data_IF_568580837747
#
_entry.id   IF_568580837747
#
_cell.length_a   1.000
_cell.length_b   1.000
_cell.length_c   1.000
_cell.angle_alpha   90.00
_cell.angle_beta   90.00
_cell.angle_gamma   90.00
#
_symmetry.space_group_name_H-M   'P 1'
#
loop_
_entity.id
_entity.type
_entity.pdbx_description
1 polymer ?
#
# COMPACT_ATOMS: atom_id res chain seq x y z
N UNK A 1 13.06 13.28 8.84
CA UNK A 1 11.77 12.34 9.06
C UNK A 1 11.68 12.05 7.30
N UNK A 2 11.62 11.24 6.94
CA UNK A 2 12.14 9.96 5.66
C UNK A 2 10.66 9.84 5.06
N UNK A 3 10.40 9.85 4.24
CA UNK A 3 9.14 9.46 2.96
C UNK A 3 9.42 8.35 2.12
N UNK A 4 9.34 7.13 1.93
CA UNK A 4 9.91 6.36 0.57
C UNK A 4 8.69 6.06 0.22
N UNK A 5 9.16 6.12 -1.37
CA UNK A 5 8.23 5.42 -2.22
C UNK A 5 8.68 4.04 -2.82
N UNK A 6 7.99 2.80 -2.10
CA UNK A 6 7.84 1.25 -2.80
C UNK A 6 7.05 1.00 -3.50
N UNK A 7 6.99 0.46 -4.68
CA UNK A 7 6.25 -0.04 -5.45
C UNK A 7 6.79 -1.15 -6.92
N UNK A 8 6.18 -1.94 -7.21
CA UNK A 8 6.05 -2.84 -8.67
C UNK A 8 5.75 -1.76 -9.74
N UNK A 9 6.60 -1.84 -10.99
CA UNK A 9 6.31 -1.04 -11.97
C UNK A 9 6.64 -2.22 -12.75
N UNK A 10 5.80 -2.51 -14.03
CA UNK A 10 6.47 -2.79 -15.71
C UNK A 10 7.45 -1.67 -16.09
N UNK A 11 8.30 -2.62 -17.08
CA UNK A 11 9.40 -1.84 -17.77
C UNK A 11 8.71 -0.32 -18.69
N UNK A 12 7.87 -0.48 -18.85
CA UNK A 12 7.09 0.84 -19.42
C UNK A 12 6.65 2.09 -18.34
N UNK A 13 6.79 1.59 -16.92
CA UNK A 13 6.74 2.52 -15.85
C UNK A 13 5.09 2.27 -15.27
N UNK A 14 4.28 1.56 -15.93
CA UNK A 14 2.90 1.20 -14.84
C UNK A 14 2.62 0.29 -14.04
N UNK A 15 1.81 0.62 -13.00
CA UNK A 15 1.76 -0.10 -11.80
C UNK A 15 0.30 -1.67 -12.42
N UNK A 16 -0.57 -1.25 -12.51
CA UNK A 16 -1.91 -1.39 -12.97
C UNK A 16 -2.06 -1.68 -14.55
N UNK A 17 -2.47 -2.75 -14.64
CA UNK A 17 -3.28 -2.74 -16.74
C UNK A 17 -4.87 -1.99 -16.57
N UNK A 18 -5.00 -1.72 -18.04
CA UNK A 18 -5.73 -0.99 -17.76
C UNK A 18 -7.18 -1.38 -17.34
N UNK A 19 -7.38 -2.76 -16.81
CA UNK A 19 -8.65 -3.10 -16.31
C UNK A 19 -8.97 -2.98 -14.50
N UNK A 20 -7.32 -2.28 -14.28
CA UNK A 20 -7.10 -2.12 -12.73
C UNK A 20 -6.62 -4.03 -12.22
N UNK A 21 -6.20 -4.61 -12.93
CA UNK A 21 -5.51 -5.67 -12.52
C UNK A 21 -3.79 -5.73 -12.59
N UNK A 22 -3.59 -6.54 -11.45
CA UNK A 22 -2.11 -6.85 -10.83
C UNK A 22 -1.41 -8.11 -11.60
N UNK A 23 -2.66 -9.03 -12.39
CA UNK A 23 -2.27 -10.66 -12.80
C UNK A 23 -0.46 -10.16 -13.75
N UNK A 24 -0.19 -9.68 -13.99
CA UNK A 24 1.67 -9.23 -14.55
C UNK A 24 2.05 -9.33 -13.86
N UNK A 25 1.88 -8.70 -12.06
CA UNK A 25 2.87 -9.26 -11.44
C UNK A 25 2.40 -10.63 -10.29
N UNK A 26 1.62 -11.43 -10.34
CA UNK A 26 1.75 -12.57 -10.04
C UNK A 26 1.38 -13.76 -10.93
N UNK A 27 2.08 -15.01 -11.24
CA UNK A 27 2.71 -15.74 -10.76
C UNK A 27 4.22 -15.87 -12.05
N UNK A 28 4.57 -15.03 -12.61
CA UNK A 28 5.65 -15.49 -13.46
C UNK A 28 6.90 -14.54 -12.89
N UNK A 29 6.52 -13.36 -12.04
CA UNK A 29 7.53 -12.28 -11.21
C UNK A 29 8.03 -12.63 -9.89
N UNK A 30 7.58 -13.04 -9.32
CA UNK A 30 7.96 -13.27 -7.73
C UNK A 30 6.87 -13.87 -6.78
N UNK A 31 7.30 -14.07 -5.46
CA UNK A 31 6.98 -14.54 -4.08
C UNK A 31 7.54 -12.97 -3.38
N UNK A 32 6.48 -12.28 -3.50
CA UNK A 32 7.02 -11.20 -1.87
C UNK A 32 7.57 -11.11 -0.95
N UNK A 33 7.32 -12.73 -0.20
CA UNK A 33 8.22 -13.40 0.54
C UNK A 33 9.91 -13.52 0.53
N UNK A 34 10.03 -13.41 -0.98
CA UNK A 34 11.31 -13.96 -1.51
C UNK A 34 11.58 -12.42 -1.78
N UNK A 35 11.22 -11.36 -1.56
CA UNK A 35 11.41 -10.35 -2.40
C UNK A 35 11.99 -9.05 -1.37
N UNK A 36 12.57 -7.77 -1.41
CA UNK A 36 13.29 -7.18 -0.36
C UNK A 36 12.16 -6.44 0.40
N UNK A 37 10.95 -6.80 0.26
CA UNK A 37 9.95 -6.44 0.71
C UNK A 37 9.32 -6.39 2.18
N UNK A 38 9.93 -7.64 3.02
CA UNK A 38 9.52 -7.72 4.08
C UNK A 38 10.74 -7.59 5.05
N UNK A 39 11.89 -7.17 4.73
CA UNK A 39 12.94 -6.02 5.05
C UNK A 39 12.74 -4.50 4.87
N UNK A 40 12.30 -4.50 3.85
CA UNK A 40 11.85 -2.64 3.86
C UNK A 40 10.14 -2.67 4.97
N UNK A 41 9.16 -3.37 4.81
CA UNK A 41 8.64 -2.95 5.80
C UNK A 41 8.25 -3.17 7.51
N UNK A 42 9.27 -3.48 7.47
CA UNK A 42 9.78 -4.11 9.28
C UNK A 42 10.45 -2.68 9.40
N UNK A 43 11.03 -1.50 8.74
CA UNK A 43 11.87 -0.57 9.33
C UNK A 43 10.63 0.53 8.70
N UNK A 44 9.27 0.61 8.20
CA UNK A 44 8.46 1.34 7.94
C UNK A 44 7.36 1.41 9.55
N UNK A 45 7.07 2.89 9.64
CA UNK A 45 6.11 2.61 11.02
C UNK A 45 4.94 3.14 10.68
N UNK A 46 5.02 3.11 9.56
CA UNK A 46 3.46 3.57 8.78
C UNK A 46 3.38 3.43 7.38
N UNK A 47 2.00 3.08 6.73
CA UNK A 47 1.70 2.95 5.59
C UNK A 47 0.57 4.29 4.95
N UNK A 48 0.75 4.45 3.65
CA UNK A 48 -0.11 5.58 3.24
C UNK A 48 -0.53 5.36 1.66
N UNK A 49 -1.32 4.82 1.63
CA UNK A 49 -2.20 4.39 0.45
C UNK A 49 -3.43 4.82 -0.14
N UNK A 50 -3.67 5.43 -1.46
CA UNK A 50 -4.64 5.68 -2.32
C UNK A 50 -5.96 5.06 -2.17
N UNK A 51 -7.12 5.24 -2.33
CA UNK A 51 -8.03 4.19 -2.25
C UNK A 51 -8.54 3.33 -3.44
N UNK A 52 -7.69 3.61 -4.78
CA UNK A 52 -7.23 2.50 -5.43
C UNK A 52 -6.54 1.32 -4.83
N UNK A 53 -5.54 1.48 -4.70
CA UNK A 53 -4.85 0.35 -3.74
C UNK A 53 -5.56 -0.02 -2.57
N UNK A 54 -6.27 0.47 -1.68
CA UNK A 54 -7.21 -0.06 -0.78
C UNK A 54 -8.23 -1.01 -1.50
N UNK A 55 -9.04 -0.23 -2.36
CA UNK A 55 -10.09 -1.15 -2.99
C UNK A 55 -9.78 -2.55 -3.79
N UNK A 56 -8.75 -2.31 -4.55
CA UNK A 56 -7.97 -3.79 -4.69
C UNK A 56 -7.74 -4.43 -3.85
N UNK A 57 -7.28 -4.23 -2.99
CA UNK A 57 -6.60 -5.28 -1.23
C UNK A 57 -7.91 -5.66 -1.15
N UNK A 58 -9.02 -4.73 -0.89
CA UNK A 58 -10.50 -5.69 -0.18
C UNK A 58 -11.19 -6.01 -1.22
N UNK A 59 -10.76 -6.34 -2.93
CA UNK A 59 -11.80 -7.07 -3.96
C UNK A 59 -10.91 -8.70 -3.87
N UNK A 60 -9.69 -8.27 -3.41
CA UNK A 60 -8.87 -9.42 -3.18
C UNK A 60 -8.12 -9.87 -2.32
N UNK A 61 -9.22 -9.57 -0.89
CA UNK A 61 -8.82 -10.11 -0.03
C UNK A 61 -8.75 -11.45 0.45
N UNK A 62 -9.61 -12.66 -0.13
CA UNK A 62 -9.59 -13.79 -0.10
C UNK A 62 -8.09 -14.33 -0.40
N UNK A 63 -7.65 -13.90 -1.89
CA UNK A 63 -6.54 -14.00 -2.59
C UNK A 63 -5.09 -13.85 -1.59
N UNK A 64 -5.09 -12.83 -1.63
CA UNK A 64 -3.87 -12.19 -0.01
C UNK A 64 -4.47 -13.18 1.33
N UNK A 65 -5.10 -13.25 1.74
CA UNK A 65 -5.10 -14.19 2.97
C UNK A 65 -5.20 -15.76 2.45
N UNK A 66 -4.82 -16.19 1.27
CA UNK A 66 -4.16 -17.64 0.99
C UNK A 66 -3.45 -17.67 0.53
N UNK A 67 -2.25 -16.49 0.50
CA UNK A 67 -0.89 -15.99 0.23
C UNK A 67 -0.69 -16.06 1.72
N UNK A 68 -0.63 -14.94 2.45
CA UNK A 68 -0.20 -14.26 3.32
C UNK A 68 -1.46 -14.27 4.88
N UNK A 69 -2.15 -15.12 4.86
CA UNK A 69 -2.48 -16.04 6.22
C UNK A 69 -3.32 -14.71 6.64
N UNK A 70 -4.14 -13.73 6.19
CA UNK A 70 -4.71 -12.48 6.85
C UNK A 70 -5.16 -11.67 5.40
N UNK A 71 -6.69 -10.88 5.67
CA UNK A 71 -7.05 -10.59 4.44
C UNK A 71 -6.57 -9.29 4.93
N UNK A 72 -5.47 -8.77 5.57
CA UNK A 72 -5.15 -7.55 5.90
C UNK A 72 -3.34 -8.05 6.51
N UNK A 73 -2.14 -7.77 5.53
CA UNK A 73 -0.85 -8.49 5.96
C UNK A 73 -0.07 -7.54 6.41
N UNK A 74 -0.68 -6.13 7.18
CA UNK A 74 -0.16 -5.61 7.64
C UNK A 74 0.18 -5.58 9.10
N UNK A 75 1.14 -5.34 9.90
CA UNK A 75 0.80 -4.93 11.54
C UNK A 75 1.12 -3.47 11.94
N UNK A 76 1.72 -2.33 10.72
CA UNK A 76 1.59 -0.81 10.84
C UNK A 76 0.35 -0.37 10.15
N UNK A 77 0.23 0.82 11.18
CA UNK A 77 -1.06 1.76 10.72
C UNK A 77 -0.78 2.25 9.70
N UNK A 78 -2.03 2.30 8.84
CA UNK A 78 -2.38 2.62 7.69
C UNK A 78 -3.15 3.80 7.10
N UNK A 79 -3.17 4.64 6.44
CA UNK A 79 -3.59 6.00 5.94
C UNK A 79 -3.85 5.72 4.60
N UNK A 80 -5.46 5.67 4.51
CA UNK A 80 -6.03 5.81 2.85
C UNK A 80 -6.69 6.68 3.08
N UNK A 81 -5.94 7.48 1.98
CA UNK A 81 -6.42 9.23 1.09
C UNK A 81 -7.62 8.53 0.19
N UNK A 82 -8.79 8.90 0.91
CA UNK A 82 -10.12 8.63 -0.23
C UNK A 82 -10.71 9.41 0.04
N UNK A 83 -11.22 10.27 -1.22
CA UNK A 83 -13.16 11.22 -0.50
C UNK A 83 -14.42 10.37 0.08
N UNK A 84 -14.25 9.17 -1.07
CA UNK A 84 -15.02 7.84 -0.59
C UNK A 84 -15.08 6.96 0.76
N UNK A 85 -16.34 6.82 1.66
CA UNK A 85 -16.46 5.55 2.43
C UNK A 85 -16.49 4.55 1.59
N UNK A 86 -15.09 4.35 2.05
CA UNK A 86 -14.56 2.30 1.60
C UNK A 86 -15.12 1.68 2.86
N UNK A 87 -15.68 0.41 2.54
CA UNK A 87 -15.40 -1.34 3.40
C UNK A 87 -14.47 -1.15 3.91
N UNK A 88 -14.56 -0.97 5.52
CA UNK A 88 -13.41 -1.50 6.60
C UNK A 88 -13.30 -3.19 6.95
N UNK A 89 -11.88 -3.83 6.46
CA UNK A 89 -10.67 -4.73 7.19
C UNK A 89 -11.07 -4.94 8.51
N UNK A 90 -12.12 -5.96 8.73
CA UNK A 90 -11.80 -6.35 10.41
C UNK A 90 -10.93 -6.77 10.61
N UNK A 91 -10.08 -5.95 12.01
CA UNK A 91 -8.93 -6.30 12.66
C UNK A 91 -7.64 -5.10 11.80
N UNK A 92 -7.86 -4.45 10.94
CA UNK A 92 -6.97 -3.85 10.16
C UNK A 92 -6.99 -2.23 10.97
N UNK A 93 -5.57 -2.22 11.31
CA UNK A 93 -5.48 -0.45 11.82
C UNK A 93 -5.33 0.54 10.57
N UNK A 94 -6.68 1.09 10.31
CA UNK A 94 -6.86 1.83 8.82
C UNK A 94 -7.53 3.06 9.17
N UNK A 95 -6.91 3.80 9.20
CA UNK A 95 -7.66 5.29 9.22
C UNK A 95 -8.06 6.47 7.96
N UNK A 96 -9.14 6.41 7.19
CA UNK A 96 -9.57 6.87 6.18
C UNK A 96 -9.13 8.30 6.44
N UNK A 97 -8.24 9.02 5.37
CA UNK A 97 -8.34 10.36 5.73
C UNK A 97 -8.77 10.92 4.07
N UNK A 98 -9.73 12.08 4.61
CA UNK A 98 -10.17 13.02 3.42
C UNK A 98 -9.02 14.52 3.59
N UNK A 99 -8.52 14.78 2.88
CA UNK A 99 -7.62 16.28 2.55
C UNK A 99 -5.96 15.89 2.20
N UNK A 100 -5.38 16.72 2.81
CA UNK A 100 -4.19 17.72 2.21
C UNK A 100 -3.02 16.06 3.17
N UNK A 101 -2.52 15.79 1.88
CA UNK A 101 -1.62 15.29 2.43
C UNK A 101 -0.20 15.45 3.14
N UNK A 102 0.38 16.94 2.64
CA UNK A 102 1.19 17.48 3.72
C UNK A 102 1.14 18.06 5.10
N UNK A 103 -0.43 17.74 5.70
CA UNK A 103 -1.19 18.16 6.67
C UNK A 103 -1.27 16.78 7.50
N UNK A 104 -1.12 15.72 7.24
CA UNK A 104 -1.87 14.54 7.60
C UNK A 104 -0.78 13.43 7.87
N UNK A 105 0.07 13.09 7.14
CA UNK A 105 1.17 12.30 7.29
C UNK A 105 2.46 12.34 8.05
N UNK A 106 2.00 13.32 8.96
CA UNK A 106 2.68 13.47 10.25
C UNK A 106 2.00 12.61 11.65
N UNK A 107 2.71 11.50 11.76
CA UNK A 107 2.19 10.42 13.38
C UNK A 107 1.70 12.01 14.38
N UNK A 108 0.30 11.79 14.79
CA UNK A 108 0.37 12.81 16.12
C UNK A 108 0.48 12.35 17.12
N UNK A 109 0.60 10.65 17.11
CA UNK A 109 0.57 10.39 18.06
C UNK A 109 0.97 8.48 18.23
N UNK A 110 2.10 8.18 17.88
CA UNK A 110 3.26 7.02 17.69
C UNK A 110 3.59 6.97 19.13
N UNK A 111 3.30 6.10 19.96
CA UNK A 111 4.11 5.54 20.87
C UNK A 111 5.53 6.25 21.41
N UNK A 112 6.44 7.13 21.63
CA UNK A 112 7.80 7.15 21.38
C UNK A 112 7.87 5.69 22.01
N UNK A 113 8.58 5.05 21.09
CA UNK A 113 9.76 4.18 21.21
C UNK A 113 11.12 4.75 21.12
N UNK A 114 11.60 4.59 22.11
CA UNK A 114 12.63 5.50 22.15
C UNK A 114 13.80 5.36 21.31
N UNK A 115 14.40 6.38 21.25
CA UNK A 115 15.73 6.77 20.21
C UNK A 115 15.71 6.51 18.68
N UNK A 116 15.02 5.99 17.76
CA UNK A 116 15.62 6.17 16.10
C UNK A 116 14.61 6.76 15.29
N UNK A 117 15.19 7.64 15.22
CA UNK A 117 14.79 8.78 14.49
C UNK A 117 14.81 8.66 12.81
N UNK A 118 13.58 9.29 12.06
CA UNK A 118 13.37 8.79 10.82
C UNK A 118 12.22 7.94 10.64
N UNK A 119 11.09 7.64 10.72
CA UNK A 119 9.95 7.15 10.30
C UNK A 119 9.87 7.13 8.49
N UNK A 120 9.87 6.04 8.14
CA UNK A 120 9.52 5.94 6.55
C UNK A 120 8.28 5.63 6.06
N UNK A 121 7.43 6.47 5.43
CA UNK A 121 5.99 6.54 4.94
C UNK A 121 6.00 5.61 3.72
N UNK A 122 5.62 4.68 3.24
CA UNK A 122 5.76 4.21 1.86
C UNK A 122 4.00 5.00 1.08
N UNK A 123 4.60 5.33 0.15
CA UNK A 123 3.24 6.01 -0.63
C UNK A 123 2.99 4.73 -1.49
N UNK A 124 2.09 4.65 -2.53
CA UNK A 124 1.84 4.12 -3.44
C UNK A 124 0.70 4.56 -4.44
N UNK A 125 1.48 5.27 -5.23
CA UNK A 125 -0.18 6.14 -6.53
C UNK A 125 0.29 4.83 -7.64
N UNK A 126 -1.94 4.67 -8.08
CA UNK A 126 -2.03 4.15 -9.10
C UNK A 126 -1.82 4.73 -10.42
N UNK A 127 -0.85 3.98 -11.10
CA UNK A 127 -0.72 4.66 -12.63
C UNK A 127 -1.09 3.30 -13.41
N UNK A 128 -2.36 3.64 -13.77
CA UNK A 128 -2.88 2.15 -15.38
C UNK A 128 -1.99 2.91 -16.74
N UNK A 129 -1.85 1.78 -16.93
CA UNK A 129 -1.41 1.89 -18.70
C UNK A 129 -2.57 2.47 -19.44
N UNK A 130 -1.87 3.41 -20.40
CA UNK A 130 -2.71 4.15 -20.99
C UNK A 130 -3.79 3.37 -22.60
N UNK A 131 -4.37 2.72 -23.00
CA UNK A 131 -4.80 1.78 -24.05
C UNK A 131 -3.89 2.54 -25.68
N UNK A 132 -3.19 2.11 -25.90
CA UNK A 132 -2.61 2.39 -27.25
C UNK A 132 -3.89 1.47 -27.93
N UNK A 133 -5.16 3.03 -28.18
CA UNK A 133 -6.21 2.65 -29.46
C UNK A 133 -5.08 2.32 -30.94
N UNK A 134 -5.14 2.37 -31.81
CA UNK A 134 -4.50 1.10 -32.26
C UNK A 134 -3.24 1.79 -33.42
#
# INVERSE_FOLDING_TARGET
>A
MKTQYYAATSLDGFIATEDDSLDWLFPPLGDLNNSSFPEFIADVGALAMGSATYEWMVRNADKIAAEAGSKWPYTQPAWIFSTRKLPVIAGADIQFVNGDVCRRVVPRNAPSAGRRGQTPLAWAPWHRRASRRP
#
